data_IF_047765973075
#
_entry.id   IF_047765973075
#
_cell.length_a   1.000
_cell.length_b   1.000
_cell.length_c   1.000
_cell.angle_alpha   90.00
_cell.angle_beta   90.00
_cell.angle_gamma   90.00
#
_symmetry.space_group_name_H-M   'P 1'
#
loop_
_entity.id
_entity.type
_entity.pdbx_description
1 polymer ?
#
# COMPACT_ATOMS: atom_id res chain seq x y z
N UNK A 1 32.61 45.71 7.08
CA UNK A 1 31.88 45.19 5.66
C UNK A 1 32.08 44.04 4.88
N UNK A 2 32.94 43.80 4.46
CA UNK A 2 33.26 42.45 3.75
C UNK A 2 32.89 41.33 4.52
N UNK A 3 33.12 41.08 5.20
CA UNK A 3 32.86 39.76 6.46
C UNK A 3 31.49 39.40 6.74
N UNK A 4 30.62 41.02 6.60
CA UNK A 4 29.34 41.00 7.18
C UNK A 4 28.28 40.79 5.76
N UNK A 5 28.80 41.06 4.52
CA UNK A 5 28.54 40.87 2.79
C UNK A 5 28.65 38.93 2.82
N UNK A 6 29.61 38.62 3.22
CA UNK A 6 30.03 37.32 3.28
C UNK A 6 29.12 36.07 3.76
N UNK A 7 28.81 36.77 5.24
CA UNK A 7 27.57 36.35 6.25
C UNK A 7 26.55 36.27 5.17
N UNK A 8 25.89 37.31 5.16
CA UNK A 8 24.62 37.79 4.47
C UNK A 8 24.54 37.00 2.97
N UNK A 9 25.33 36.48 2.40
CA UNK A 9 25.50 35.73 1.00
C UNK A 9 25.19 34.16 1.43
N UNK A 10 26.15 33.77 2.17
CA UNK A 10 26.07 32.24 3.27
C UNK A 10 24.45 32.11 3.64
N UNK A 11 23.50 32.97 4.23
CA UNK A 11 22.66 32.71 4.76
C UNK A 11 21.29 32.63 3.91
N UNK A 12 21.25 33.59 2.87
CA UNK A 12 20.30 33.65 1.88
C UNK A 12 20.67 32.62 0.95
N UNK A 13 21.54 31.92 0.71
CA UNK A 13 21.82 30.30 -0.20
C UNK A 13 21.44 29.09 0.77
N UNK A 14 21.12 29.37 1.97
CA UNK A 14 20.44 27.99 2.87
C UNK A 14 19.51 28.46 2.99
N UNK A 15 18.93 29.41 3.09
CA UNK A 15 17.65 29.55 3.03
C UNK A 15 16.32 29.43 1.68
N UNK A 16 17.60 29.49 0.82
CA UNK A 16 16.76 28.54 -0.84
C UNK A 16 16.65 27.36 -0.45
N UNK A 17 17.31 26.73 -0.25
CA UNK A 17 17.51 24.84 -0.41
C UNK A 17 16.55 24.08 0.42
N UNK A 18 15.96 24.64 1.36
CA UNK A 18 15.58 24.16 2.49
C UNK A 18 13.57 24.21 1.61
N UNK A 19 13.32 25.11 1.11
CA UNK A 19 11.72 25.14 0.70
C UNK A 19 11.59 24.64 -0.05
N UNK A 20 12.01 23.77 -1.12
CA UNK A 20 11.25 22.59 -1.61
C UNK A 20 10.86 21.12 -1.12
N UNK A 21 10.98 21.11 -0.26
CA UNK A 21 10.84 19.71 0.02
C UNK A 21 9.05 19.27 0.65
N UNK A 22 8.38 20.49 0.45
CA UNK A 22 6.66 20.08 1.10
C UNK A 22 5.93 19.75 -0.52
N UNK A 23 6.17 18.55 -1.59
CA UNK A 23 5.44 18.12 -2.61
C UNK A 23 4.57 17.34 -1.37
N UNK A 24 3.21 17.35 -1.13
CA UNK A 24 2.16 16.73 -0.98
C UNK A 24 1.47 15.78 -1.92
N UNK A 25 2.53 14.54 -1.77
CA UNK A 25 1.91 12.97 -2.35
C UNK A 25 0.92 12.86 -2.23
N UNK A 26 -0.24 13.16 -3.15
CA UNK A 26 -1.61 12.18 -2.67
C UNK A 26 -1.33 11.19 -2.51
N UNK A 27 -1.74 10.46 -1.72
CA UNK A 27 -1.56 9.21 -1.04
C UNK A 27 -3.65 8.53 -1.97
N UNK A 28 -3.06 8.22 -2.93
CA UNK A 28 -3.89 7.57 -3.71
C UNK A 28 -4.60 6.15 -2.59
N UNK A 29 -4.83 6.64 -1.88
CA UNK A 29 -5.70 5.41 -0.85
C UNK A 29 -6.73 4.67 -1.63
N UNK A 30 -5.73 3.28 -2.36
CA UNK A 30 -6.53 2.38 -2.96
C UNK A 30 -7.88 1.62 -2.26
N UNK A 31 -8.97 2.30 -2.46
CA UNK A 31 -9.70 1.54 -1.47
C UNK A 31 -9.73 0.44 -1.16
N UNK A 32 -9.54 -0.59 0.10
CA UNK A 32 -9.90 -1.63 0.23
C UNK A 32 -11.42 -2.25 -0.05
N UNK A 33 -11.40 -2.93 -1.51
CA UNK A 33 -12.25 -3.37 -1.69
C UNK A 33 -13.03 -4.50 -0.57
N UNK A 34 -13.98 -4.21 0.34
CA UNK A 34 -14.33 -5.14 1.34
C UNK A 34 -15.74 -5.82 0.52
N UNK A 35 -15.17 -6.55 0.01
CA UNK A 35 -16.82 -7.47 -0.57
C UNK A 35 -17.41 -7.75 0.17
N UNK A 36 -18.76 -7.91 0.04
CA UNK A 36 -19.82 -8.70 1.16
C UNK A 36 -19.54 -10.41 0.66
N UNK A 37 -19.12 -10.87 2.29
CA UNK A 37 -19.43 -12.25 2.39
C UNK A 37 -20.17 -12.93 1.61
N UNK A 38 -20.18 -13.63 0.85
CA UNK A 38 -21.10 -14.97 0.38
C UNK A 38 -21.36 -15.61 0.79
N UNK A 39 -21.93 -16.41 1.69
CA UNK A 39 -22.73 -17.73 2.41
C UNK A 39 -22.89 -18.81 1.47
N UNK A 40 -23.04 -18.90 0.25
CA UNK A 40 -23.10 -20.16 -0.70
C UNK A 40 -21.39 -20.02 -1.10
N UNK A 41 -20.73 -19.59 -0.92
CA UNK A 41 -19.21 -19.71 -1.69
C UNK A 41 -18.19 -19.76 -0.28
N UNK A 42 -17.18 -20.53 -0.44
CA UNK A 42 -16.20 -21.64 0.13
C UNK A 42 -15.54 -20.46 0.87
N UNK A 43 -14.78 -20.96 1.99
CA UNK A 43 -13.97 -20.19 2.56
C UNK A 43 -12.57 -20.57 2.91
N UNK A 44 -11.61 -19.41 2.82
CA UNK A 44 -10.27 -20.01 2.89
C UNK A 44 -10.15 -21.28 3.67
N UNK A 45 -9.45 -22.10 2.90
CA UNK A 45 -8.88 -23.12 3.81
C UNK A 45 -9.91 -24.57 3.48
N UNK A 46 -11.44 -24.08 2.32
CA UNK A 46 -11.83 -25.13 2.38
C UNK A 46 -11.44 -25.72 0.67
N UNK A 47 -11.18 -27.16 0.28
CA UNK A 47 -12.00 -27.66 -0.88
C UNK A 47 -12.58 -26.95 -1.97
N UNK A 48 -11.58 -26.58 -2.95
CA UNK A 48 -12.28 -26.21 -4.18
C UNK A 48 -11.76 -26.79 -5.67
N UNK A 49 -12.81 -27.09 -6.50
CA UNK A 49 -12.57 -27.58 -7.95
C UNK A 49 -12.17 -26.35 -8.62
N UNK A 50 -12.82 -25.15 -8.53
CA UNK A 50 -12.98 -24.06 -9.30
C UNK A 50 -12.75 -22.69 -8.22
N UNK A 51 -11.84 -21.92 -8.89
CA UNK A 51 -11.83 -19.91 -8.20
C UNK A 51 -13.44 -19.81 -8.39
N UNK A 52 -14.57 -20.00 -8.70
CA UNK A 52 -15.99 -19.87 -8.28
C UNK A 52 -16.36 -20.16 -7.37
N UNK A 53 -16.16 -21.43 -6.72
CA UNK A 53 -16.44 -21.91 -5.35
C UNK A 53 -16.17 -20.93 -4.47
N UNK A 54 -14.77 -20.35 -4.54
CA UNK A 54 -14.34 -19.31 -3.51
C UNK A 54 -15.11 -18.32 -3.63
N UNK A 55 -14.86 -17.49 -2.36
CA UNK A 55 -15.20 -15.77 -1.86
C UNK A 55 -14.87 -15.06 -3.31
N UNK A 56 -15.36 -14.14 -3.49
CA UNK A 56 -15.57 -13.07 -4.64
C UNK A 56 -13.97 -12.49 -3.75
N UNK A 57 -12.86 -12.48 -5.07
CA UNK A 57 -11.71 -12.21 -4.64
C UNK A 57 -10.72 -13.24 -3.95
N UNK A 58 -10.92 -14.81 -3.92
CA UNK A 58 -10.37 -15.63 -3.33
C UNK A 58 -10.30 -16.72 -4.76
N UNK A 59 -8.84 -17.02 -4.64
CA UNK A 59 -8.34 -18.40 -5.48
C UNK A 59 -8.59 -19.64 -5.26
N UNK A 60 -8.66 -20.75 -6.25
CA UNK A 60 -8.11 -21.83 -5.78
C UNK A 60 -6.95 -22.56 -6.10
N UNK A 61 -6.41 -22.56 -5.23
CA UNK A 61 -5.06 -22.75 -4.90
C UNK A 61 -4.63 -23.99 -4.20
N UNK A 62 -3.73 -25.00 -4.99
CA UNK A 62 -3.02 -26.43 -3.88
C UNK A 62 -2.45 -26.38 -2.71
N UNK A 63 -2.41 -26.82 -1.33
CA UNK A 63 -1.77 -26.72 -0.05
C UNK A 63 -0.95 -27.94 -0.59
N UNK A 64 -1.10 -28.64 -1.11
CA UNK A 64 0.32 -29.76 -1.59
C UNK A 64 -0.89 -31.41 -1.33
N UNK A 65 -1.71 -31.05 -0.52
CA UNK A 65 -2.35 -32.78 -0.62
C UNK A 65 -3.77 -32.24 -1.62
N UNK A 66 -4.20 -30.94 -1.01
CA UNK A 66 -5.75 -30.98 -1.96
C UNK A 66 -5.98 -29.20 -2.54
N UNK A 67 -6.68 -28.90 -3.30
CA UNK A 67 -6.80 -27.58 -3.90
C UNK A 67 -7.54 -26.80 -2.67
N UNK A 68 -7.67 -25.67 -2.52
CA UNK A 68 -8.15 -25.04 -1.22
C UNK A 68 -8.38 -23.49 -2.02
N UNK A 69 -9.52 -23.10 -1.04
CA UNK A 69 -9.59 -21.14 -1.38
C UNK A 69 -8.63 -20.61 -0.51
N UNK A 70 -7.86 -19.47 -1.62
CA UNK A 70 -6.70 -18.40 -0.46
C UNK A 70 -7.21 -17.70 -0.91
N UNK A 71 -7.06 -16.20 0.25
CA UNK A 71 -7.10 -14.96 0.26
C UNK A 71 -6.03 -14.21 -0.51
N UNK A 72 -6.60 -13.22 -1.38
CA UNK A 72 -5.43 -12.67 -2.03
C UNK A 72 -4.22 -12.23 -1.47
N UNK A 73 -2.82 -11.75 -1.71
CA UNK A 73 -1.42 -11.40 -0.74
C UNK A 73 -1.76 -9.66 -0.56
N UNK A 74 -2.31 -9.36 0.47
CA UNK A 74 -2.40 -7.90 0.96
C UNK A 74 -1.19 -7.28 0.54
N UNK A 75 -1.64 -6.20 -0.23
CA UNK A 75 -0.77 -5.39 -0.56
C UNK A 75 -0.11 -4.95 0.26
N UNK A 76 1.18 -4.88 0.53
CA UNK A 76 1.91 -4.34 1.69
C UNK A 76 1.98 -2.20 1.57
N UNK A 77 1.36 -1.66 2.33
CA UNK A 77 1.76 -0.45 2.64
C UNK A 77 2.92 -0.24 2.73
N UNK A 78 3.61 1.02 1.95
CA UNK A 78 5.18 1.55 1.91
C UNK A 78 4.97 1.57 3.81
N UNK A 79 6.37 1.63 4.28
CA UNK A 79 6.50 1.63 5.77
C UNK A 79 6.23 3.08 5.70
N UNK A 80 5.40 3.99 6.65
CA UNK A 80 4.93 5.59 6.78
C UNK A 80 3.75 5.45 6.23
N UNK A 81 2.86 5.07 6.20
CA UNK A 81 1.31 5.19 5.27
C UNK A 81 0.64 5.27 6.44
N UNK A 82 0.86 4.96 8.03
CA UNK A 82 -0.10 4.95 8.96
C UNK A 82 0.34 6.34 10.08
N UNK A 83 -0.34 6.91 10.03
CA UNK A 83 -0.58 8.33 10.59
C UNK A 83 -1.63 8.15 11.43
#
# INVERSE_FOLDING_TARGET
MKKIFLILILTTTLALVTCNVYTAVPADMAKEAHWPFDPKKKKVGEECKTSDECQKHHSCASDGEKNVCTEPPKQKLPPGAVT
#
